data_IF_721727236490
#
_entry.id   IF_721727236490
#
_cell.length_a   1.000
_cell.length_b   1.000
_cell.length_c   1.000
_cell.angle_alpha   90.00
_cell.angle_beta   90.00
_cell.angle_gamma   90.00
#
_symmetry.space_group_name_H-M   'P 1'
#
loop_
_entity.id
_entity.type
_entity.pdbx_description
1 polymer ?
#
# COMPACT_ATOMS: atom_id res chain seq x y z
N UNK A 1 6.17 3.85 -3.77
CA UNK A 1 4.85 2.76 -4.25
C UNK A 1 3.79 3.47 -4.68
N UNK A 2 3.91 3.25 -5.99
CA UNK A 2 2.48 3.29 -6.39
C UNK A 2 1.18 2.24 -7.00
N UNK A 3 0.18 3.27 -6.66
CA UNK A 3 -1.30 2.27 -6.52
C UNK A 3 -1.65 2.25 -8.02
N UNK A 4 -0.98 1.35 -8.41
CA UNK A 4 -1.67 0.93 -10.32
C UNK A 4 -2.47 -0.36 -10.25
N UNK A 5 -2.79 -1.10 -9.04
CA UNK A 5 -3.71 -2.36 -9.57
C UNK A 5 -5.27 -2.16 -8.88
N UNK A 6 -5.30 -2.32 -10.14
CA UNK A 6 -7.38 -1.58 -9.94
C UNK A 6 -7.97 -2.91 -8.95
N UNK A 7 -8.45 -2.54 -8.24
CA UNK A 7 -9.49 -3.08 -7.15
C UNK A 7 -11.32 -3.30 -7.64
N UNK A 8 -11.62 -4.35 -7.56
CA UNK A 8 -13.40 -4.28 -8.20
C UNK A 8 -14.36 -4.93 -7.44
N UNK A 9 -15.27 -4.34 -7.47
CA UNK A 9 -16.48 -4.41 -5.87
C UNK A 9 -17.70 -5.07 -7.05
N UNK A 10 -18.33 -6.35 -6.85
CA UNK A 10 -19.29 -6.11 -6.98
C UNK A 10 -20.63 -5.66 -6.27
N UNK A 11 -20.99 -4.55 -6.70
CA UNK A 11 -21.53 -3.50 -5.72
C UNK A 11 -23.00 -3.79 -6.18
N UNK A 12 -24.11 -3.49 -5.44
CA UNK A 12 -25.44 -3.24 -5.18
C UNK A 12 -26.14 -1.77 -5.80
N UNK A 13 -26.86 -1.99 -6.79
CA UNK A 13 -27.21 -0.76 -7.29
C UNK A 13 -28.26 -0.33 -6.12
N UNK A 14 -28.09 1.32 -5.82
CA UNK A 14 -28.73 1.90 -5.03
C UNK A 14 -28.82 3.26 -5.69
N UNK A 15 -30.57 2.60 -5.85
CA UNK A 15 -31.37 4.21 -6.66
C UNK A 15 -31.99 4.72 -5.06
N UNK A 16 -31.96 5.98 -5.37
CA UNK A 16 -32.34 6.81 -4.43
C UNK A 16 -33.34 6.44 -3.43
N UNK A 17 -32.84 5.99 -1.75
CA UNK A 17 -33.90 6.12 -0.69
C UNK A 17 -34.26 3.91 -0.35
N UNK A 18 -34.43 3.52 -1.30
CA UNK A 18 -35.44 2.18 -1.68
C UNK A 18 -34.85 0.53 -1.64
N UNK A 19 -33.99 1.05 -2.89
CA UNK A 19 -33.59 -0.22 -3.12
C UNK A 19 -32.00 -0.87 -3.42
N UNK A 20 -31.72 -1.86 -2.42
CA UNK A 20 -30.27 -3.07 -2.80
C UNK A 20 -30.11 -3.92 -3.27
N UNK A 21 -30.80 -3.28 -4.56
CA UNK A 21 -30.96 -4.13 -6.02
C UNK A 21 -29.34 -4.85 -6.43
N UNK A 22 -29.01 -5.98 -5.94
CA UNK A 22 -27.96 -7.31 -6.23
C UNK A 22 -29.19 -8.20 -7.29
N UNK A 23 -28.41 -8.56 -8.09
CA UNK A 23 -28.57 -9.78 -9.36
C UNK A 23 -27.58 -11.27 -8.93
N UNK A 24 -27.64 -11.23 -7.62
CA UNK A 24 -27.43 -12.10 -6.98
C UNK A 24 -25.55 -12.69 -7.67
N UNK A 25 -25.35 -13.34 -7.98
CA UNK A 25 -23.51 -13.91 -8.87
C UNK A 25 -24.13 -14.18 -10.20
N UNK A 26 -24.83 -13.48 -10.92
CA UNK A 26 -25.35 -13.77 -12.52
C UNK A 26 -24.32 -12.15 -12.54
N UNK A 27 -23.17 -12.57 -13.43
CA UNK A 27 -22.28 -11.49 -14.04
C UNK A 27 -21.65 -10.76 -12.77
N UNK A 28 -21.02 -11.65 -11.99
CA UNK A 28 -19.84 -11.40 -10.87
C UNK A 28 -18.75 -10.36 -11.15
N UNK A 29 -18.35 -10.38 -12.31
CA UNK A 29 -17.01 -9.27 -12.81
C UNK A 29 -17.39 -7.93 -12.04
N UNK A 30 -17.04 -7.56 -11.12
CA UNK A 30 -17.27 -6.05 -10.52
C UNK A 30 -16.98 -5.04 -11.33
N UNK A 31 -17.13 -3.86 -10.75
CA UNK A 31 -17.08 -2.55 -11.23
C UNK A 31 -15.87 -1.92 -10.65
N UNK A 32 -14.62 -1.15 -11.17
CA UNK A 32 -13.64 -1.11 -10.55
C UNK A 32 -14.40 0.34 -9.52
N UNK A 33 -13.18 0.11 -8.12
CA UNK A 33 -14.12 0.71 -7.14
C UNK A 33 -12.17 1.50 -6.86
N UNK A 34 -11.42 1.27 -6.63
CA UNK A 34 -10.51 2.22 -6.65
C UNK A 34 -8.73 1.16 -6.79
N UNK A 35 -7.84 1.73 -6.26
CA UNK A 35 -6.57 1.53 -6.38
C UNK A 35 -5.86 0.97 -5.33
N UNK A 36 -5.00 0.05 -5.27
CA UNK A 36 -3.97 -0.54 -4.53
C UNK A 36 -2.47 -0.99 -4.59
N UNK A 37 -1.52 -0.43 -3.80
CA UNK A 37 -0.28 -0.99 -4.34
C UNK A 37 0.36 -1.83 -3.87
N UNK A 38 0.60 -2.86 -4.37
CA UNK A 38 1.26 -4.42 -3.93
C UNK A 38 2.48 -4.50 -3.63
N UNK A 39 3.13 -5.02 -2.87
CA UNK A 39 4.45 -4.62 -1.61
C UNK A 39 4.76 -6.37 -1.55
N UNK A 40 5.80 -6.34 -1.88
CA UNK A 40 5.95 -7.66 -1.38
C UNK A 40 7.44 -7.42 -0.09
N UNK A 41 7.63 -8.84 0.49
CA UNK A 41 8.53 -8.90 2.05
C UNK A 41 9.89 -8.24 1.47
N UNK A 42 10.00 -7.29 2.38
CA UNK A 42 11.78 -6.63 2.04
C UNK A 42 11.53 -5.57 1.53
N UNK A 43 10.32 -5.35 1.20
CA UNK A 43 10.51 -3.93 0.43
C UNK A 43 10.12 -2.75 0.83
N UNK A 44 10.88 -1.50 0.83
CA UNK A 44 10.74 -0.56 1.52
C UNK A 44 9.14 0.52 1.08
N UNK A 45 8.28 0.77 1.67
CA UNK A 45 7.57 1.42 1.48
C UNK A 45 7.29 2.69 1.94
N UNK A 46 8.42 3.63 2.61
CA UNK A 46 8.77 4.86 2.92
C UNK A 46 10.03 5.40 3.29
N UNK A 47 10.39 6.35 3.11
CA UNK A 47 12.16 6.11 3.59
C UNK A 47 12.10 7.86 3.49
N UNK A 48 12.95 8.17 4.52
CA UNK A 48 12.99 9.51 4.89
C UNK A 48 14.47 9.83 5.06
N UNK A 49 14.78 11.06 4.34
CA UNK A 49 16.20 11.29 4.55
C UNK A 49 16.07 12.77 5.63
N UNK A 50 16.89 12.50 6.64
CA UNK A 50 17.08 14.16 7.65
C UNK A 50 18.83 14.31 7.79
N UNK A 51 18.58 15.40 8.44
CA UNK A 51 20.22 15.26 9.53
C UNK A 51 20.45 14.15 10.64
N UNK A 52 20.99 14.08 10.66
CA UNK A 52 21.56 13.38 12.02
C UNK A 52 20.99 13.44 13.02
N UNK A 53 21.11 14.96 13.73
CA UNK A 53 20.13 15.56 14.69
C UNK A 53 18.48 15.05 14.64
N UNK A 54 17.78 15.26 13.77
CA UNK A 54 16.46 14.68 14.01
C UNK A 54 16.21 13.43 13.92
N UNK A 55 16.88 11.98 14.17
CA UNK A 55 17.02 10.77 13.83
C UNK A 55 15.53 10.31 14.95
N UNK A 56 15.28 10.77 16.35
CA UNK A 56 14.96 10.41 16.79
C UNK A 56 13.26 10.64 16.65
N UNK A 57 13.40 12.38 15.91
CA UNK A 57 12.12 12.40 15.55
C UNK A 57 11.19 11.50 13.98
N UNK A 58 12.45 10.90 13.42
CA UNK A 58 12.43 10.30 12.19
C UNK A 58 11.77 9.17 12.99
N UNK A 59 12.35 8.38 13.78
CA UNK A 59 11.78 7.21 14.41
C UNK A 59 10.65 7.56 14.82
N UNK A 60 10.49 8.12 15.17
CA UNK A 60 8.70 8.59 16.00
C UNK A 60 7.68 8.79 14.70
N UNK A 61 7.91 9.72 13.98
CA UNK A 61 7.12 9.84 12.32
C UNK A 61 6.86 7.95 11.86
N UNK A 62 8.24 7.33 11.25
CA UNK A 62 7.65 5.96 11.23
C UNK A 62 6.88 5.26 12.14
N UNK A 63 7.30 5.46 13.50
CA UNK A 63 5.92 4.35 14.14
C UNK A 63 4.36 4.20 13.98
N UNK A 64 4.24 6.25 14.06
CA UNK A 64 3.33 6.47 14.15
C UNK A 64 2.60 5.85 11.96
N UNK A 65 3.39 6.27 11.43
CA UNK A 65 3.07 5.62 10.28
C UNK A 65 2.75 4.25 9.95
N UNK A 66 3.58 3.27 10.89
CA UNK A 66 2.98 2.02 10.96
C UNK A 66 2.01 1.96 11.01
N UNK A 67 1.25 2.47 12.33
CA UNK A 67 -0.02 2.12 12.66
C UNK A 67 -1.37 2.42 11.26
N UNK A 68 -0.80 3.04 10.36
CA UNK A 68 -2.14 3.37 9.73
C UNK A 68 -1.90 2.54 8.08
N UNK A 69 -0.96 1.57 8.45
CA UNK A 69 -0.47 0.82 7.28
C UNK A 69 -1.02 -0.87 8.11
N UNK A 70 -1.53 -1.73 7.21
CA UNK A 70 -2.03 -2.59 7.59
C UNK A 70 -1.19 -3.73 7.56
N UNK A 71 -1.12 -5.01 8.47
CA UNK A 71 0.34 -6.12 9.19
C UNK A 71 0.94 -5.14 9.92
N UNK A 72 2.14 -6.17 10.23
CA UNK A 72 3.82 -6.15 11.01
C UNK A 72 4.92 -5.35 9.77
N UNK A 73 5.12 -4.09 9.95
CA UNK A 73 5.87 -3.28 8.93
C UNK A 73 7.43 -3.15 10.13
N UNK A 74 8.60 -3.15 9.60
CA UNK A 74 9.85 -3.13 10.28
C UNK A 74 9.97 -1.38 10.10
N UNK A 75 10.37 -0.80 11.15
CA UNK A 75 10.84 0.08 10.81
C UNK A 75 12.34 -0.16 10.91
N UNK A 76 13.31 -0.08 10.39
CA UNK A 76 14.85 -0.28 10.56
C UNK A 76 15.47 0.90 9.60
N UNK A 77 16.43 1.59 10.77
CA UNK A 77 16.81 2.59 9.82
C UNK A 77 18.11 1.71 9.08
N UNK A 78 18.01 2.19 7.98
CA UNK A 78 18.66 2.12 6.66
C UNK A 78 19.74 3.19 6.30
N UNK A 79 21.25 2.36 6.83
CA UNK A 79 22.38 3.22 6.79
C UNK A 79 22.12 4.23 5.31
N UNK A 80 22.54 5.28 5.42
CA UNK A 80 23.13 6.20 4.01
C UNK A 80 23.79 5.48 3.78
N UNK A 81 23.93 4.85 2.57
CA UNK A 81 24.95 4.17 1.78
C UNK A 81 24.65 2.87 2.07
N UNK A 82 24.14 1.85 1.09
CA UNK A 82 24.13 0.91 0.09
C UNK A 82 24.04 0.61 -1.13
N UNK A 83 24.78 1.50 -2.06
CA UNK A 83 24.28 0.93 -3.43
C UNK A 83 24.45 -0.51 -3.65
N UNK A 84 23.48 -1.22 -3.49
CA UNK A 84 23.78 -2.67 -4.03
C UNK A 84 22.61 -2.78 -5.12
N UNK A 85 22.81 -2.36 -6.03
CA UNK A 85 21.83 -3.41 -7.06
C UNK A 85 22.00 -4.52 -7.33
N UNK A 86 20.82 -5.27 -6.83
CA UNK A 86 20.93 -6.63 -7.65
C UNK A 86 20.71 -6.40 -8.96
N UNK A 87 22.07 -6.79 -9.61
CA UNK A 87 22.18 -6.81 -10.98
C UNK A 87 21.25 -8.43 -11.10
N UNK A 88 20.10 -8.19 -11.91
CA UNK A 88 19.36 -9.43 -12.54
C UNK A 88 19.77 -9.40 -13.79
N UNK A 89 20.17 -11.23 -14.04
CA UNK A 89 20.48 -12.18 -15.05
C UNK A 89 19.11 -12.26 -15.88
N UNK A 90 19.19 -11.30 -17.07
CA UNK A 90 18.24 -11.54 -18.03
C UNK A 90 18.56 -12.92 -18.30
N UNK A 91 17.53 -13.41 -18.83
CA UNK A 91 17.36 -14.36 -19.93
C UNK A 91 17.22 -13.85 -21.41
#
# INVERSE_FOLDING_TARGET
LHPFHVIRINKMLSCAGADRLQTGMRGAFGKPQGTVARVHIGQVIMSIRTKLQNKEHVIEALRRAKFKFPGRQKGAPIPAQTSLSPSLPHP
#
